data_IF_458609474088
#
_entry.id   IF_458609474088
#
_cell.length_a   1.000
_cell.length_b   1.000
_cell.length_c   1.000
_cell.angle_alpha   90.00
_cell.angle_beta   90.00
_cell.angle_gamma   90.00
#
_symmetry.space_group_name_H-M   'P 1'
#
loop_
_entity.id
_entity.type
_entity.pdbx_description
1 polymer ?
#
# COMPACT_ATOMS: atom_id res chain seq x y z
N UNK A 1 -36.93 -22.32 -59.11
CA UNK A 1 -37.64 -23.79 -59.94
C UNK A 1 -36.76 -24.93 -58.68
N UNK A 2 -37.63 -25.78 -58.94
CA UNK A 2 -38.17 -25.80 -57.42
C UNK A 2 -37.17 -27.72 -56.97
N UNK A 3 -37.78 -28.17 -55.64
CA UNK A 3 -38.90 -28.55 -55.00
C UNK A 3 -38.39 -29.12 -53.71
N UNK A 4 -39.11 -28.88 -52.60
CA UNK A 4 -39.79 -29.56 -52.14
C UNK A 4 -39.37 -31.39 -52.01
N UNK A 5 -38.92 -31.59 -50.74
CA UNK A 5 -40.34 -32.71 -49.99
C UNK A 5 -39.95 -33.33 -48.24
N UNK A 6 -40.59 -32.92 -47.71
CA UNK A 6 -41.20 -33.24 -46.19
C UNK A 6 -41.08 -34.83 -46.82
N UNK A 7 -40.82 -35.82 -45.17
CA UNK A 7 -41.34 -36.71 -44.57
C UNK A 7 -41.30 -36.51 -43.14
N UNK A 8 -42.71 -37.04 -42.59
CA UNK A 8 -42.41 -37.31 -41.19
C UNK A 8 -42.94 -38.20 -40.79
N UNK A 9 -42.58 -38.66 -39.66
CA UNK A 9 -42.53 -39.76 -39.04
C UNK A 9 -42.29 -39.89 -37.12
N UNK A 10 -43.28 -40.06 -36.46
CA UNK A 10 -43.88 -40.34 -35.02
C UNK A 10 -43.15 -40.93 -34.43
N UNK A 11 -43.35 -40.67 -32.82
CA UNK A 11 -42.95 -41.05 -32.10
C UNK A 11 -43.53 -42.50 -31.44
N UNK A 12 -43.33 -43.06 -30.29
CA UNK A 12 -44.25 -43.12 -29.69
C UNK A 12 -43.80 -43.25 -27.98
N UNK A 13 -44.44 -43.01 -26.81
CA UNK A 13 -44.82 -42.66 -25.69
C UNK A 13 -43.89 -43.98 -25.01
N UNK A 14 -43.53 -44.15 -24.00
CA UNK A 14 -43.86 -44.69 -22.30
C UNK A 14 -43.17 -44.16 -21.33
N UNK A 15 -43.75 -43.78 -20.39
CA UNK A 15 -43.93 -44.16 -19.35
C UNK A 15 -42.47 -43.83 -17.96
N UNK A 16 -42.84 -42.92 -17.19
CA UNK A 16 -42.87 -42.93 -15.79
C UNK A 16 -42.37 -43.68 -14.99
N UNK A 17 -40.72 -42.93 -13.97
CA UNK A 17 -41.00 -43.19 -12.66
C UNK A 17 -39.31 -42.80 -11.96
N UNK A 18 -38.92 -41.85 -11.32
CA UNK A 18 -39.60 -41.63 -9.99
C UNK A 18 -38.56 -40.24 -10.01
N UNK A 19 -38.93 -39.47 -9.47
CA UNK A 19 -38.89 -37.81 -9.29
C UNK A 19 -39.39 -38.20 -7.66
N UNK A 20 -37.89 -38.21 -6.63
CA UNK A 20 -37.95 -38.24 -5.06
C UNK A 20 -36.68 -37.39 -4.31
N UNK A 21 -35.75 -38.25 -4.90
CA UNK A 21 -34.19 -37.67 -4.40
C UNK A 21 -34.05 -36.22 -4.24
N UNK A 22 -33.98 -35.42 -5.46
CA UNK A 22 -32.88 -34.25 -5.75
C UNK A 22 -33.43 -33.02 -4.66
N UNK A 23 -34.89 -32.75 -4.70
CA UNK A 23 -35.04 -31.57 -3.48
C UNK A 23 -34.41 -31.58 -2.63
N UNK A 24 -34.15 -32.56 -1.49
CA UNK A 24 -33.49 -32.71 0.00
C UNK A 24 -32.18 -32.08 -0.36
N UNK A 25 -31.22 -32.48 -1.40
CA UNK A 25 -29.64 -31.85 -1.16
C UNK A 25 -29.62 -30.40 -1.80
N UNK A 26 -30.53 -30.11 -2.53
CA UNK A 26 -30.45 -28.54 -3.28
C UNK A 26 -30.96 -27.60 -1.79
N UNK A 27 -31.79 -28.29 -0.84
CA UNK A 27 -32.26 -27.00 0.39
C UNK A 27 -30.99 -27.57 1.22
N UNK A 28 -30.02 -28.59 1.83
CA UNK A 28 -28.96 -28.45 2.24
C UNK A 28 -28.32 -27.95 2.56
N UNK A 29 -27.76 -27.76 0.86
CA UNK A 29 -26.83 -26.76 0.64
C UNK A 29 -26.84 -25.28 0.45
N UNK A 30 -27.97 -24.28 -0.08
CA UNK A 30 -28.42 -23.56 -0.01
C UNK A 30 -28.17 -23.05 1.66
N UNK A 31 -28.89 -23.99 2.37
CA UNK A 31 -28.92 -23.48 3.98
C UNK A 31 -27.18 -23.62 4.53
N UNK A 32 -26.56 -24.50 4.36
CA UNK A 32 -25.33 -24.40 4.59
C UNK A 32 -24.52 -22.92 4.01
N UNK A 33 -25.21 -22.79 2.63
CA UNK A 33 -24.30 -21.15 1.47
C UNK A 33 -24.90 -20.04 2.86
N UNK A 34 -25.99 -20.33 3.31
CA UNK A 34 -27.07 -19.29 3.63
C UNK A 34 -25.93 -18.80 5.28
N UNK A 35 -25.65 -20.07 5.80
CA UNK A 35 -25.29 -20.26 7.20
C UNK A 35 -23.60 -19.88 7.26
N UNK A 36 -22.82 -19.81 5.95
CA UNK A 36 -21.35 -19.53 6.23
C UNK A 36 -21.86 -18.28 5.68
N UNK A 37 -22.45 -17.61 4.47
CA UNK A 37 -22.69 -15.79 4.36
C UNK A 37 -23.38 -15.63 5.92
N UNK A 38 -23.90 -15.75 6.76
CA UNK A 38 -24.03 -15.08 7.55
C UNK A 38 -23.38 -15.09 8.80
N UNK A 39 -22.80 -16.09 8.91
CA UNK A 39 -21.50 -15.66 10.18
C UNK A 39 -20.16 -14.92 9.49
N UNK A 40 -20.09 -15.13 8.41
CA UNK A 40 -18.74 -14.05 7.85
C UNK A 40 -19.72 -12.67 8.07
N UNK A 41 -20.73 -12.05 7.76
CA UNK A 41 -21.33 -11.09 7.88
C UNK A 41 -21.07 -10.57 9.61
N UNK A 42 -21.65 -11.58 10.19
CA UNK A 42 -21.62 -11.03 11.39
C UNK A 42 -19.77 -11.34 12.26
N UNK A 43 -19.15 -12.25 11.85
CA UNK A 43 -17.57 -11.79 11.69
C UNK A 43 -17.26 -10.68 11.62
N UNK A 44 -17.85 -10.11 10.25
CA UNK A 44 -16.97 -8.73 10.08
C UNK A 44 -17.89 -7.49 10.70
N UNK A 45 -18.90 -7.79 11.16
CA UNK A 45 -19.46 -6.96 12.15
C UNK A 45 -18.63 -6.32 13.56
N UNK A 46 -17.87 -7.70 13.97
CA UNK A 46 -17.05 -7.26 14.95
C UNK A 46 -16.33 -6.26 14.55
N UNK A 47 -16.11 -4.89 15.83
CA UNK A 47 -14.69 -3.74 15.35
C UNK A 47 -13.37 -4.62 15.39
N UNK A 48 -12.44 -4.02 14.26
CA UNK A 48 -10.91 -4.31 14.47
C UNK A 48 -10.65 -3.59 15.88
N UNK A 49 -9.90 -3.93 16.02
CA UNK A 49 -8.98 -3.84 17.45
C UNK A 49 -7.26 -4.33 17.49
N UNK A 50 -6.70 -4.24 18.19
CA UNK A 50 -5.18 -4.55 18.37
C UNK A 50 -5.22 -5.88 18.88
N UNK A 51 -4.51 -6.87 18.90
CA UNK A 51 -4.61 -7.95 18.78
C UNK A 51 -3.21 -8.61 19.48
N UNK A 52 -2.17 -8.34 19.05
CA UNK A 52 -0.77 -8.40 19.26
C UNK A 52 0.27 -6.89 18.76
N UNK A 53 1.66 -6.77 19.38
CA UNK A 53 2.66 -6.39 18.80
C UNK A 53 4.16 -7.06 18.35
N UNK A 54 4.17 -7.07 17.64
CA UNK A 54 5.36 -7.57 17.32
C UNK A 54 6.83 -6.92 17.50
N UNK A 55 8.05 -6.92 18.54
CA UNK A 55 8.58 -6.09 18.31
C UNK A 55 9.46 -6.07 17.33
N UNK A 56 10.28 -5.46 16.88
CA UNK A 56 11.67 -5.28 15.82
C UNK A 56 12.59 -5.96 16.94
N UNK A 57 13.50 -6.49 16.19
CA UNK A 57 14.92 -6.44 16.88
C UNK A 57 16.23 -5.82 16.18
N UNK A 58 16.68 -4.67 17.17
CA UNK A 58 17.45 -3.78 16.29
C UNK A 58 18.50 -4.72 15.71
N UNK A 59 19.39 -4.11 14.69
CA UNK A 59 20.02 -4.54 14.28
C UNK A 59 21.85 -4.35 14.56
N UNK A 60 22.48 -4.33 14.42
CA UNK A 60 24.28 -4.28 14.75
C UNK A 60 24.04 -2.44 14.18
N UNK A 61 23.58 -2.46 12.68
CA UNK A 61 23.57 -0.70 12.11
C UNK A 61 22.63 0.09 13.24
N UNK A 62 21.86 -0.47 13.65
CA UNK A 62 20.80 0.26 15.02
C UNK A 62 21.45 0.57 15.86
N UNK A 63 22.40 1.45 16.23
CA UNK A 63 23.13 2.00 17.19
C UNK A 63 22.12 2.31 18.37
N UNK A 64 20.69 3.50 18.13
CA UNK A 64 19.67 3.48 18.81
C UNK A 64 18.74 2.54 19.50
N UNK A 65 19.07 1.80 19.02
CA UNK A 65 18.38 0.15 19.01
C UNK A 65 16.58 0.59 19.27
N UNK A 66 16.34 1.37 18.67
CA UNK A 66 15.05 2.05 18.83
C UNK A 66 14.62 1.79 16.57
N UNK A 67 13.44 1.40 16.35
CA UNK A 67 12.74 1.26 15.19
C UNK A 67 12.04 3.14 14.98
N UNK A 68 12.40 3.39 13.84
CA UNK A 68 12.17 4.75 14.41
C UNK A 68 12.25 5.39 12.52
N UNK A 69 12.11 4.52 11.77
CA UNK A 69 12.23 4.96 10.53
C UNK A 69 11.96 3.83 9.56
N UNK A 70 11.07 3.42 8.85
CA UNK A 70 10.65 2.45 7.67
C UNK A 70 9.88 3.11 6.44
N UNK A 71 9.90 2.21 6.00
CA UNK A 71 8.64 2.82 4.48
C UNK A 71 7.37 2.02 4.10
N UNK A 72 7.66 1.54 3.05
CA UNK A 72 6.30 0.62 2.39
C UNK A 72 6.63 -0.85 3.07
N UNK A 73 5.46 -1.79 3.58
CA UNK A 73 4.68 -3.19 3.71
C UNK A 73 4.03 -3.74 2.95
N UNK A 74 4.50 -5.20 2.75
CA UNK A 74 3.95 -5.97 1.60
C UNK A 74 3.21 -7.58 2.43
N UNK A 75 2.19 -7.46 2.00
CA UNK A 75 1.70 -9.23 2.62
C UNK A 75 1.65 -9.90 1.47
N UNK A 76 2.04 -10.81 0.74
CA UNK A 76 2.42 -11.97 -0.16
C UNK A 76 0.66 -12.95 0.72
N UNK A 77 -0.03 -12.66 -0.25
CA UNK A 77 -1.17 -13.27 -0.04
C UNK A 77 -0.97 -15.36 -0.32
N UNK A 78 -0.30 -15.25 -1.19
CA UNK A 78 0.51 -16.61 -1.37
C UNK A 78 1.09 -17.53 -0.53
N UNK A 79 2.32 -16.99 0.12
CA UNK A 79 3.10 -17.45 0.52
C UNK A 79 2.60 -16.99 2.34
N UNK A 80 1.74 -15.94 2.43
CA UNK A 80 1.58 -15.45 3.81
C UNK A 80 2.77 -14.55 4.86
N UNK A 81 3.44 -14.62 4.03
CA UNK A 81 5.04 -13.49 4.39
C UNK A 81 4.37 -11.57 4.67
N UNK A 82 4.37 -11.16 5.50
CA UNK A 82 4.51 -9.82 5.37
C UNK A 82 6.25 -9.50 5.93
N UNK A 83 6.46 -8.24 4.51
CA UNK A 83 7.53 -7.58 4.74
C UNK A 83 7.43 -6.01 5.40
N UNK A 84 8.83 -5.53 5.83
CA UNK A 84 8.94 -3.75 5.66
C UNK A 84 10.12 -3.65 5.28
N UNK A 85 10.08 -2.87 4.96
CA UNK A 85 11.30 -1.82 4.61
C UNK A 85 11.48 -1.17 5.29
N UNK A 86 12.37 -1.77 6.26
CA UNK A 86 13.13 -0.98 7.84
C UNK A 86 14.66 -0.19 7.91
N UNK A 87 14.27 0.62 7.42
CA UNK A 87 15.41 1.74 7.41
C UNK A 87 16.28 2.20 8.59
N UNK A 88 15.69 1.93 9.57
CA UNK A 88 16.21 1.89 11.34
C UNK A 88 17.31 0.71 10.94
N UNK A 89 17.20 -0.40 10.65
CA UNK A 89 18.04 -1.68 10.59
C UNK A 89 18.80 -1.72 9.56
N UNK A 90 18.73 -1.09 8.53
CA UNK A 90 19.15 -1.32 7.28
C UNK A 90 19.18 -2.89 6.77
N UNK A 91 17.58 -3.15 6.84
CA UNK A 91 16.89 -4.37 6.51
C UNK A 91 15.25 -5.00 5.80
N UNK A 92 14.78 -5.87 5.63
CA UNK A 92 13.56 -5.99 5.18
C UNK A 92 13.26 -6.66 6.38
N UNK A 93 12.06 -6.26 7.32
CA UNK A 93 11.69 -7.19 8.38
C UNK A 93 10.99 -8.43 7.78
N UNK A 94 10.80 -9.52 7.98
CA UNK A 94 9.67 -10.98 7.36
C UNK A 94 8.78 -11.25 8.78
N UNK A 95 8.08 -11.14 8.66
CA UNK A 95 6.76 -11.73 9.68
C UNK A 95 6.24 -12.77 8.64
N UNK A 96 5.65 -13.45 9.82
CA UNK A 96 4.73 -14.53 8.91
C UNK A 96 3.03 -14.28 9.74
N UNK A 97 2.52 -14.08 8.65
CA UNK A 97 1.29 -13.30 8.61
C UNK A 97 0.29 -14.22 8.57
N UNK A 98 0.44 -15.08 8.41
CA UNK A 98 -0.69 -16.57 9.44
C UNK A 98 -0.40 -16.50 10.91
N UNK A 99 0.27 -16.86 11.57
CA UNK A 99 0.48 -16.50 13.21
C UNK A 99 0.88 -15.06 13.45
N UNK A 100 1.51 -14.03 13.04
CA UNK A 100 1.46 -13.02 13.35
C UNK A 100 2.99 -13.04 14.41
N UNK A 101 4.13 -13.46 13.96
CA UNK A 101 5.21 -14.42 13.97
C UNK A 101 6.58 -13.53 13.48
N UNK A 102 7.20 -13.04 14.74
CA UNK A 102 8.42 -12.49 13.93
C UNK A 102 9.42 -13.50 13.06
N UNK A 103 9.71 -13.55 11.82
CA UNK A 103 10.69 -14.58 11.51
C UNK A 103 12.08 -14.59 11.20
N UNK A 104 12.90 -13.32 10.46
CA UNK A 104 14.17 -13.06 9.97
C UNK A 104 14.10 -11.58 9.62
N UNK A 105 15.04 -11.40 9.31
CA UNK A 105 15.64 -9.77 8.76
C UNK A 105 16.22 -10.22 7.69
N UNK A 106 16.13 -9.56 6.25
CA UNK A 106 16.93 -10.12 5.02
C UNK A 106 18.12 -8.67 4.83
N UNK A 107 18.94 -8.89 4.69
CA UNK A 107 20.04 -7.48 4.32
C UNK A 107 20.45 -8.04 3.07
N UNK A 108 20.61 -6.91 2.15
CA UNK A 108 21.38 -6.89 1.03
C UNK A 108 22.61 -6.80 1.19
N UNK A 109 23.15 -7.40 -0.23
CA UNK A 109 25.04 -7.30 -0.47
C UNK A 109 25.26 -6.80 -1.89
N UNK A 110 25.46 -5.12 -2.17
CA UNK A 110 25.95 -4.29 -0.76
C UNK A 110 24.75 -4.15 0.06
N UNK A 111 24.89 -3.73 1.44
CA UNK A 111 24.28 -3.71 2.20
C UNK A 111 22.91 -2.45 2.06
N UNK A 112 21.92 -2.31 2.34
CA UNK A 112 20.83 -1.29 2.12
C UNK A 112 21.82 0.31 2.84
N UNK A 113 21.00 1.55 2.52
CA UNK A 113 21.26 2.60 2.19
C UNK A 113 21.50 3.43 3.91
N UNK A 114 20.00 2.51 4.37
CA UNK A 114 20.16 2.74 5.59
C UNK A 114 19.00 4.17 6.18
N UNK A 115 18.93 4.78 7.02
CA UNK A 115 18.47 6.26 7.30
C UNK A 115 19.75 7.06 7.18
N UNK A 116 19.57 7.80 6.23
CA UNK A 116 20.26 8.96 6.22
C UNK A 116 19.72 10.50 6.37
N UNK A 117 20.65 11.43 7.14
CA UNK A 117 19.94 12.71 7.31
C UNK A 117 19.23 13.46 5.99
N UNK A 118 18.73 14.18 6.52
CA UNK A 118 18.74 15.12 5.29
C UNK A 118 19.41 15.94 5.42
N UNK A 119 20.85 16.50 6.09
CA UNK A 119 21.83 16.92 5.69
C UNK A 119 22.99 16.41 5.61
N UNK A 120 23.10 14.55 5.87
CA UNK A 120 24.47 14.40 5.03
C UNK A 120 23.52 14.06 3.93
N UNK A 121 22.54 13.63 3.05
CA UNK A 121 22.33 13.27 2.00
C UNK A 121 22.39 14.35 1.47
N UNK A 122 21.80 15.92 1.59
CA UNK A 122 22.28 16.85 0.87
C UNK A 122 23.73 17.34 0.77
N UNK A 123 24.80 16.45 1.24
CA UNK A 123 25.78 16.53 0.97
C UNK A 123 26.28 16.12 0.46
N UNK A 124 26.03 14.72 -0.41
CA UNK A 124 26.47 14.02 -1.23
C UNK A 124 25.79 14.98 -2.41
N UNK A 125 27.63 14.88 -3.63
CA UNK A 125 26.78 15.14 -5.32
C UNK A 125 25.59 14.68 -5.63
N UNK A 126 24.61 15.75 -6.05
CA UNK A 126 23.66 15.48 -6.59
C UNK A 126 21.87 14.81 -5.39
N UNK A 127 22.50 14.71 -4.06
CA UNK A 127 21.84 14.61 -2.93
C UNK A 127 20.80 15.58 -3.19
N UNK A 128 19.19 14.96 -2.89
CA UNK A 128 18.39 15.92 -2.21
C UNK A 128 18.07 16.47 -1.19
N UNK A 129 17.86 18.02 -0.82
CA UNK A 129 18.36 18.52 0.49
C UNK A 129 16.95 17.91 1.37
N UNK A 130 15.79 17.32 0.69
CA UNK A 130 14.70 17.07 1.69
C UNK A 130 14.95 15.37 1.83
N UNK A 131 16.37 14.92 1.57
CA UNK A 131 16.67 13.78 2.57
C UNK A 131 15.84 12.52 1.86
N UNK A 132 16.55 12.17 0.71
CA UNK A 132 15.67 11.29 0.58
C UNK A 132 16.66 10.13 -0.33
N UNK A 133 18.25 10.47 0.25
CA UNK A 133 19.05 9.03 0.32
C UNK A 133 18.94 8.10 1.11
N UNK A 134 17.73 7.60 1.66
CA UNK A 134 17.62 6.57 2.65
C UNK A 134 16.80 5.45 1.91
N UNK A 135 16.93 4.03 2.50
CA UNK A 135 16.58 2.90 2.28
C UNK A 135 16.61 1.84 3.01
N UNK A 136 16.59 0.90 2.91
CA UNK A 136 15.07 0.03 1.96
C UNK A 136 13.70 0.91 2.03
N UNK A 137 13.34 0.49 1.03
CA UNK A 137 12.11 1.85 0.99
C UNK A 137 10.57 1.04 0.34
N UNK A 138 10.42 0.37 -0.95
CA UNK A 138 9.25 -0.13 -1.62
C UNK A 138 9.89 -1.61 -1.63
N UNK A 139 9.02 -2.83 -0.89
CA UNK A 139 9.12 -4.09 -0.62
C UNK A 139 7.98 -4.71 -2.15
N UNK A 140 7.57 -5.87 -2.44
CA UNK A 140 7.03 -6.68 -3.00
C UNK A 140 7.82 -7.91 -3.34
N UNK A 141 6.96 -8.97 -3.12
CA UNK A 141 7.19 -10.21 -3.35
C UNK A 141 6.70 -10.94 -4.37
N UNK A 142 7.44 -12.02 -5.12
CA UNK A 142 7.03 -12.69 -6.01
C UNK A 142 7.28 -14.24 -6.23
N UNK A 143 6.75 -15.05 -5.93
CA UNK A 143 7.57 -16.43 -6.02
C UNK A 143 8.32 -16.58 -4.85
N UNK A 144 9.77 -16.92 -5.32
CA UNK A 144 10.82 -16.73 -4.68
C UNK A 144 11.72 -15.50 -4.22
N UNK A 145 10.99 -14.56 -5.03
CA UNK A 145 12.11 -13.44 -5.32
C UNK A 145 11.08 -12.07 -4.02
N UNK A 146 12.20 -11.44 -3.66
CA UNK A 146 11.69 -10.23 -2.74
C UNK A 146 12.61 -8.98 -3.63
N UNK A 147 11.69 -8.32 -4.20
CA UNK A 147 12.07 -7.13 -5.03
C UNK A 147 11.90 -6.57 -3.79
N UNK A 148 13.42 -4.90 -4.00
CA UNK A 148 13.17 -4.38 -2.56
C UNK A 148 13.78 -2.57 -3.31
N UNK A 149 13.94 -1.53 -3.48
CA UNK A 149 13.97 -0.30 -3.75
C UNK A 149 14.54 0.31 -2.44
N UNK A 150 15.74 1.32 -2.85
CA UNK A 150 17.06 1.47 -2.02
C UNK A 150 17.32 2.74 -2.14
N UNK A 151 18.09 3.17 -1.60
CA UNK A 151 19.20 4.50 -1.63
C UNK A 151 20.04 4.57 -2.59
N UNK A 152 20.49 5.59 -3.45
CA UNK A 152 21.59 5.52 -4.60
C UNK A 152 20.88 4.57 -5.72
N UNK A 153 19.38 5.09 -5.80
CA UNK A 153 18.54 5.03 -6.79
C UNK A 153 18.68 3.27 -7.81
N UNK A 154 18.67 2.20 -6.69
CA UNK A 154 19.17 0.69 -6.49
C UNK A 154 17.55 0.07 -6.48
N UNK A 155 17.46 -1.12 -7.25
CA UNK A 155 16.73 -2.14 -6.98
C UNK A 155 17.44 -3.46 -6.83
N UNK A 156 16.86 -4.15 -5.64
CA UNK A 156 17.37 -5.50 -5.18
C UNK A 156 16.41 -6.39 -5.50
N UNK A 157 17.05 -7.28 -5.66
CA UNK A 157 16.49 -9.29 -5.71
C UNK A 157 16.79 -9.45 -4.92
N UNK A 158 16.14 -10.10 -3.89
CA UNK A 158 16.81 -11.28 -2.98
C UNK A 158 15.79 -12.48 -3.20
N UNK A 159 17.16 -13.68 -3.23
CA UNK A 159 16.33 -15.16 -2.92
C UNK A 159 15.57 -15.37 -1.60
N UNK A 160 14.71 -15.41 -1.42
CA UNK A 160 13.76 -15.91 -0.04
C UNK A 160 14.19 -17.27 0.03
N UNK A 161 14.55 -17.86 -0.71
CA UNK A 161 14.85 -19.24 -0.03
C UNK A 161 16.52 -19.42 0.92
N UNK A 162 17.36 -18.68 0.21
CA UNK A 162 18.80 -18.74 0.27
C UNK A 162 19.11 -17.17 1.24
N UNK A 163 18.27 -15.99 1.49
CA UNK A 163 18.29 -14.52 1.97
C UNK A 163 19.52 -13.86 1.17
N UNK A 164 20.01 -14.51 -0.02
CA UNK A 164 20.97 -13.75 -0.95
C UNK A 164 20.39 -12.82 -1.64
N UNK A 165 21.54 -11.93 -2.06
CA UNK A 165 21.22 -10.61 -3.44
C UNK A 165 21.14 -11.47 -4.65
N UNK A 166 20.22 -11.50 -5.37
CA UNK A 166 20.74 -12.46 -6.90
C UNK A 166 20.36 -11.45 -7.95
N UNK A 167 19.55 -9.89 -7.76
CA UNK A 167 19.78 -8.77 -8.73
C UNK A 167 20.08 -7.71 -7.97
N UNK A 168 20.62 -7.08 -8.75
CA UNK A 168 20.80 -5.67 -8.35
C UNK A 168 21.09 -4.76 -9.74
N UNK A 169 20.33 -3.55 -9.40
CA UNK A 169 20.09 -2.57 -10.66
C UNK A 169 20.16 -1.04 -10.38
N UNK A 170 21.18 -0.53 -10.71
CA UNK A 170 20.87 1.36 -10.74
C UNK A 170 19.62 1.58 -11.53
N UNK A 171 18.39 2.49 -11.04
CA UNK A 171 17.50 3.12 -11.95
C UNK A 171 18.35 4.24 -12.63
N UNK A 172 19.42 5.10 -12.29
CA UNK A 172 20.00 6.15 -12.46
C UNK A 172 21.34 6.08 -11.77
N UNK A 173 22.73 5.99 -12.73
CA UNK A 173 23.84 5.63 -12.41
C UNK A 173 24.38 6.81 -11.50
N UNK A 174 25.26 6.53 -10.64
CA UNK A 174 25.79 7.60 -9.79
C UNK A 174 24.71 8.57 -8.85
N UNK A 175 23.43 8.24 -8.64
CA UNK A 175 22.05 9.51 -8.04
C UNK A 175 22.82 8.49 -6.56
N UNK A 176 22.67 9.46 -5.92
CA UNK A 176 22.12 9.02 -3.86
C UNK A 176 21.02 9.22 -3.78
N UNK A 177 19.61 9.72 -4.76
CA UNK A 177 18.96 9.45 -4.66
C UNK A 177 18.33 8.50 -4.09
N UNK A 178 17.06 8.05 -3.54
CA UNK A 178 16.27 6.52 -3.46
C UNK A 178 15.64 6.82 -4.63
N UNK A 179 15.67 5.34 -5.22
CA UNK A 179 14.99 4.30 -5.53
C UNK A 179 13.60 4.07 -4.39
N UNK A 180 12.27 4.69 -4.89
CA UNK A 180 11.09 4.95 -3.81
C UNK A 180 10.28 3.62 -3.87
N UNK A 181 8.90 3.89 -4.27
CA UNK A 181 8.03 2.84 -4.15
C UNK A 181 8.36 1.83 -5.47
N UNK A 182 7.63 0.45 -5.30
CA UNK A 182 7.88 -0.52 -6.76
C UNK A 182 6.53 -1.25 -6.95
N UNK A 183 6.12 -1.54 -7.96
CA UNK A 183 5.23 -2.68 -8.29
C UNK A 183 5.53 -3.85 -8.76
N UNK A 184 4.94 -5.11 -9.09
CA UNK A 184 5.86 -6.18 -9.98
C UNK A 184 4.36 -6.53 -10.66
N UNK A 185 5.03 -6.55 -12.01
CA UNK A 185 3.36 -7.53 -13.24
C UNK A 185 4.04 -8.60 -13.20
N UNK A 186 3.37 -9.90 -12.47
CA UNK A 186 4.06 -11.20 -12.64
C UNK A 186 4.23 -11.33 -13.72
N UNK A 187 3.02 -11.41 -15.13
CA UNK A 187 2.88 -11.45 -16.48
C UNK A 187 3.50 -11.74 -17.45
N UNK A 188 4.52 -10.25 -17.30
CA UNK A 188 5.82 -9.87 -18.18
C UNK A 188 6.79 -10.33 -17.32
N UNK A 189 7.07 -10.18 -15.96
CA UNK A 189 8.07 -10.12 -15.24
C UNK A 189 9.01 -8.50 -15.66
N UNK A 190 8.01 -7.92 -15.28
CA UNK A 190 8.16 -6.48 -15.27
C UNK A 190 8.16 -5.33 -14.11
N UNK A 191 9.48 -5.01 -13.17
CA UNK A 191 8.96 -4.10 -11.71
C UNK A 191 8.73 -2.53 -12.65
N UNK A 192 8.57 -1.56 -12.08
CA UNK A 192 8.05 -0.13 -12.17
C UNK A 192 8.47 0.21 -10.93
N UNK A 193 9.65 0.93 -11.04
CA UNK A 193 10.49 1.43 -9.75
C UNK A 193 10.26 3.03 -9.82
N UNK A 194 9.77 3.86 -8.63
CA UNK A 194 9.85 5.21 -8.77
C UNK A 194 10.64 5.65 -8.01
N UNK A 195 11.67 6.27 -9.11
CA UNK A 195 12.65 7.80 -8.24
C UNK A 195 11.43 9.14 -7.71
N UNK A 196 11.05 9.24 -6.73
CA UNK A 196 9.77 10.19 -6.64
C UNK A 196 10.67 11.66 -5.96
N UNK A 197 12.15 11.50 -5.71
CA UNK A 197 12.72 12.63 -5.38
C UNK A 197 13.93 13.24 -6.10
N UNK A 198 13.71 12.95 -7.50
CA UNK A 198 14.35 13.58 -8.47
C UNK A 198 13.37 14.85 -8.62
N UNK A 199 14.48 15.90 -9.35
CA UNK A 199 14.25 17.10 -9.82
C UNK A 199 12.97 16.97 -10.77
N UNK A 200 13.03 16.07 -11.66
CA UNK A 200 12.37 15.55 -12.69
C UNK A 200 11.83 14.48 -12.06
N UNK A 201 11.07 13.33 -11.65
CA UNK A 201 10.45 12.56 -11.05
C UNK A 201 10.58 11.31 -12.37
N UNK A 202 10.65 9.92 -11.81
CA UNK A 202 10.54 8.86 -12.97
C UNK A 202 10.71 7.61 -12.69
N UNK A 203 9.59 6.66 -13.38
CA UNK A 203 9.32 5.64 -13.32
C UNK A 203 10.78 4.61 -14.47
N UNK A 204 11.11 3.74 -13.78
CA UNK A 204 11.95 2.93 -14.37
C UNK A 204 11.35 1.43 -14.40
N UNK A 205 11.10 1.15 -15.70
CA UNK A 205 10.88 -0.34 -16.29
C UNK A 205 12.16 -1.40 -15.89
N UNK A 206 11.72 -2.65 -15.50
CA UNK A 206 13.09 -3.08 -14.84
C UNK A 206 12.49 -4.48 -15.51
N UNK A 207 13.14 -5.27 -16.35
CA UNK A 207 12.88 -6.45 -16.64
C UNK A 207 13.25 -7.67 -15.53
N UNK A 208 12.86 -8.27 -14.74
CA UNK A 208 13.11 -9.77 -14.34
C UNK A 208 13.15 -10.76 -15.00
N UNK A 209 14.32 -11.33 -14.88
CA UNK A 209 14.35 -12.66 -15.46
C UNK A 209 14.23 -13.39 -14.06
N UNK A 210 12.68 -14.48 -14.22
CA UNK A 210 12.13 -14.98 -13.42
C UNK A 210 12.44 -16.51 -12.45
N UNK A 211 13.50 -16.83 -13.59
CA UNK A 211 13.88 -18.36 -13.35
C UNK A 211 15.51 -17.59 -12.21
N UNK A 212 16.04 -16.39 -12.29
CA UNK A 212 17.36 -16.40 -11.69
C UNK A 212 16.88 -15.06 -10.62
N UNK A 213 16.18 -14.70 -10.78
CA UNK A 213 15.95 -12.97 -10.03
C UNK A 213 16.38 -12.04 -10.65
N UNK A 214 17.74 -12.21 -11.62
CA UNK A 214 18.28 -11.20 -12.05
C UNK A 214 17.67 -10.02 -12.87
N UNK A 215 18.12 -8.48 -12.56
CA UNK A 215 17.42 -7.10 -13.10
C UNK A 215 18.00 -6.65 -14.43
N UNK A 216 17.19 -6.42 -15.32
CA UNK A 216 17.97 -5.25 -16.41
C UNK A 216 16.77 -4.21 -16.32
N UNK A 217 17.82 -3.06 -16.31
CA UNK A 217 17.10 -1.88 -16.72
C UNK A 217 16.90 -2.05 -18.28
N UNK A 218 15.21 -1.48 -18.44
CA UNK A 218 14.62 -1.67 -19.78
C UNK A 218 14.42 -0.30 -20.38
N UNK A 219 14.02 0.82 -19.69
CA UNK A 219 13.98 1.99 -20.06
C UNK A 219 13.02 3.04 -18.74
N UNK A 220 13.17 4.24 -18.76
CA UNK A 220 13.04 5.14 -17.53
C UNK A 220 11.86 5.89 -18.62
N UNK A 221 10.70 6.56 -17.80
CA UNK A 221 9.94 7.12 -18.12
C UNK A 221 9.75 8.69 -17.03
N UNK A 222 10.46 9.51 -17.71
CA UNK A 222 9.92 10.95 -17.33
C UNK A 222 8.79 11.29 -17.12
N UNK A 223 8.63 12.26 -15.81
CA UNK A 223 7.12 12.58 -15.52
C UNK A 223 7.23 13.64 -15.51
N UNK A 224 7.23 14.53 -16.76
CA UNK A 224 7.98 15.91 -17.12
C UNK A 224 6.30 16.95 -16.56
N UNK A 225 5.15 16.23 -16.03
CA UNK A 225 4.14 17.00 -15.66
C UNK A 225 3.69 16.65 -14.10
N UNK A 226 4.28 15.94 -13.72
CA UNK A 226 4.97 16.09 -12.06
C UNK A 226 5.84 17.07 -11.23
N UNK A 227 5.03 17.48 -10.22
CA UNK A 227 5.83 18.68 -9.77
C UNK A 227 6.37 18.92 -8.42
N UNK A 228 5.27 17.60 -7.75
CA UNK A 228 6.30 17.32 -6.21
C UNK A 228 5.96 15.87 -6.23
N UNK A 229 7.01 15.20 -6.92
CA UNK A 229 6.78 13.55 -6.76
C UNK A 229 6.09 12.71 -7.47
N UNK A 230 6.28 11.63 -6.85
CA UNK A 230 5.06 10.26 -7.64
C UNK A 230 5.12 9.33 -6.77
N UNK A 231 4.46 9.00 -6.31
CA UNK A 231 4.30 8.14 -4.54
C UNK A 231 3.95 6.34 -5.19
N UNK A 232 2.78 6.27 -4.88
CA UNK A 232 2.82 4.24 -4.74
C UNK A 232 2.38 3.65 -5.90
N UNK A 233 2.83 2.95 -6.75
CA UNK A 233 2.37 2.54 -7.92
C UNK A 233 1.89 1.43 -7.42
N UNK A 234 0.74 0.56 -8.47
CA UNK A 234 0.20 -0.44 -8.05
C UNK A 234 0.12 -1.25 -9.30
N UNK A 235 0.25 -2.79 -9.58
CA UNK A 235 -0.58 -3.37 -10.43
C UNK A 235 -1.33 -3.87 -11.05
N UNK A 236 -2.41 -3.67 -11.68
CA UNK A 236 -3.39 -4.23 -11.95
C UNK A 236 -3.72 -4.94 -13.25
N UNK A 237 -3.78 -6.97 -12.68
CA UNK A 237 -4.00 -7.54 -13.31
C UNK A 237 -5.32 -8.06 -14.21
N UNK A 238 -6.16 -6.90 -14.17
CA UNK A 238 -7.28 -6.98 -14.61
C UNK A 238 -7.32 -6.19 -15.93
N UNK A 239 -6.51 -5.59 -16.33
CA UNK A 239 -6.45 -4.11 -17.40
C UNK A 239 -4.43 -4.01 -17.98
N UNK A 240 -4.15 -5.26 -17.33
CA UNK A 240 -2.53 -5.18 -17.60
C UNK A 240 -1.46 -3.81 -17.72
N UNK A 241 -1.72 -3.18 -16.89
CA UNK A 241 -1.51 -1.58 -16.73
C UNK A 241 -0.50 -1.46 -15.05
N UNK A 242 0.31 -0.62 -14.96
CA UNK A 242 0.67 -0.06 -13.95
C UNK A 242 -0.22 1.37 -13.39
N UNK A 243 -0.58 1.44 -12.29
CA UNK A 243 -1.24 2.35 -11.71
C UNK A 243 -0.53 3.30 -10.77
N UNK A 244 -0.39 4.88 -10.85
CA UNK A 244 1.33 5.64 -10.22
C UNK A 244 -0.02 6.99 -9.48
N UNK A 245 0.19 6.91 -8.31
CA UNK A 245 -0.64 8.12 -7.91
C UNK A 245 0.60 9.20 -7.75
N UNK A 246 0.10 10.29 -8.22
CA UNK A 246 0.84 11.60 -8.67
C UNK A 246 0.42 13.05 -7.64
N UNK A 247 1.27 13.15 -7.00
CA UNK A 247 1.06 13.95 -5.64
C UNK A 247 0.04 15.47 -6.30
N UNK A 248 0.93 16.12 -7.02
CA UNK A 248 0.62 17.33 -8.26
C UNK A 248 1.46 17.12 -9.52
N UNK A 249 0.24 17.93 -10.30
CA UNK A 249 0.61 18.09 -11.43
C UNK A 249 0.57 19.57 -11.85
N UNK A 250 1.41 19.68 -13.18
CA UNK A 250 1.62 21.11 -13.65
C UNK A 250 1.96 22.17 -12.79
N UNK A 251 2.49 22.50 -11.55
CA UNK A 251 2.55 23.08 -10.99
C UNK A 251 1.94 23.62 -9.76
N UNK A 252 0.29 23.01 -10.20
CA UNK A 252 -0.79 23.43 -9.91
C UNK A 252 -1.05 22.52 -7.94
N UNK A 253 -0.84 22.62 -7.03
CA UNK A 253 -0.95 22.20 -5.73
C UNK A 253 -2.32 21.20 -5.61
N UNK A 254 -3.39 21.94 -5.87
CA UNK A 254 -4.62 21.12 -5.74
C UNK A 254 -4.90 20.54 -6.56
N UNK A 255 -4.00 19.75 -7.63
CA UNK A 255 -4.28 19.15 -8.51
C UNK A 255 -3.50 18.27 -8.35
N UNK A 256 -3.54 16.83 -8.26
CA UNK A 256 -2.74 15.79 -8.67
C UNK A 256 -3.49 14.64 -9.72
N UNK A 257 -2.95 14.14 -9.48
CA UNK A 257 -3.49 12.36 -10.83
C UNK A 257 -3.22 11.43 -10.49
N UNK A 258 -3.59 10.20 -10.96
CA UNK A 258 -3.63 8.79 -11.48
C UNK A 258 -2.95 9.09 -12.40
N UNK A 259 -1.56 8.37 -12.69
CA UNK A 259 -0.69 7.73 -14.00
C UNK A 259 -1.34 5.88 -14.29
N UNK A 260 -1.65 6.04 -15.35
CA UNK A 260 -2.17 4.52 -16.36
C UNK A 260 -0.84 4.11 -16.78
N UNK A 261 0.16 3.26 -16.80
CA UNK A 261 1.20 3.28 -17.59
C UNK A 261 1.21 1.95 -17.72
N UNK A 262 1.92 1.76 -19.15
CA UNK A 262 1.27 0.70 -20.11
C UNK A 262 3.16 -0.15 -19.92
N UNK A 263 3.14 -1.68 -19.19
CA UNK A 263 4.25 -2.36 -18.76
C UNK A 263 5.36 -2.28 -19.68
N UNK A 264 5.17 -2.26 -20.96
CA UNK A 264 5.98 -2.82 -22.09
C UNK A 264 6.62 -1.60 -22.81
N UNK A 265 5.58 -0.24 -22.96
CA UNK A 265 5.75 0.79 -23.72
C UNK A 265 6.62 2.21 -23.13
N UNK A 266 6.14 2.03 -21.61
CA UNK A 266 6.37 3.33 -20.83
C UNK A 266 5.06 4.50 -21.05
N UNK A 267 4.15 4.17 -22.24
CA UNK A 267 2.92 5.01 -22.58
C UNK A 267 1.78 5.38 -20.88
N UNK A 268 1.77 6.80 -20.81
CA UNK A 268 1.24 7.40 -19.60
C UNK A 268 0.18 7.90 -20.42
N UNK A 269 -1.57 7.65 -19.54
CA UNK A 269 -2.49 7.88 -19.70
C UNK A 269 -2.32 8.81 -18.29
N UNK A 270 -2.95 9.74 -18.24
CA UNK A 270 -3.39 11.11 -17.03
C UNK A 270 -4.83 10.81 -16.64
N UNK A 271 -5.26 10.49 -15.13
CA UNK A 271 -6.41 10.71 -14.88
C UNK A 271 -6.27 11.31 -13.44
N UNK A 272 -6.60 12.81 -14.01
CA UNK A 272 -6.80 14.04 -13.20
C UNK A 272 -7.66 13.98 -11.55
N UNK A 273 -7.03 14.03 -10.77
CA UNK A 273 -7.22 14.28 -9.04
C UNK A 273 -7.57 15.57 -8.62
N UNK A 274 -8.76 16.02 -8.33
CA UNK A 274 -8.67 17.76 -8.10
C UNK A 274 -8.94 17.80 -6.17
N UNK A 275 -8.53 18.69 -5.51
CA UNK A 275 -8.67 18.97 -4.47
C UNK A 275 -7.69 17.82 -3.83
N UNK A 276 -7.27 17.13 -3.87
CA UNK A 276 -6.56 15.71 -3.48
C UNK A 276 -4.47 15.88 -3.66
N UNK A 277 -3.76 15.70 -2.77
CA UNK A 277 -2.92 15.12 -3.15
C UNK A 277 -2.24 14.02 -3.43
N UNK A 278 -2.80 12.90 -3.98
CA UNK A 278 -2.98 11.48 -4.16
C UNK A 278 -1.27 10.92 -3.57
N UNK A 279 -1.08 10.16 -2.67
CA UNK A 279 -0.09 9.59 -2.58
C UNK A 279 -0.65 7.33 -2.24
N UNK A 280 -0.85 7.03 -0.93
CA UNK A 280 -1.20 6.01 -1.44
C UNK A 280 -2.09 5.38 -2.61
N UNK A 281 -1.97 3.73 -2.87
CA UNK A 281 -2.94 3.68 -4.18
C UNK A 281 -2.98 2.00 -3.47
N UNK A 282 -4.87 1.85 -3.77
CA UNK A 282 -4.40 0.43 -3.27
C UNK A 282 -6.03 -0.22 -4.45
N UNK A 283 -5.67 -1.02 -5.25
CA UNK A 283 -6.79 -1.87 -6.16
C UNK A 283 -7.74 -2.43 -4.99
N UNK A 284 -9.17 -2.45 -5.38
CA UNK A 284 -10.19 -2.41 -4.69
C UNK A 284 -11.57 -3.77 -5.46
N UNK A 285 -12.62 -3.44 -5.48
CA UNK A 285 -13.22 -4.54 -5.87
C UNK A 285 -13.58 -4.16 -7.18
N UNK A 286 -14.23 -4.37 -8.19
CA UNK A 286 -15.18 -3.93 -9.63
C UNK A 286 -14.35 -3.25 -10.19
N UNK A 287 -13.17 -3.35 -10.35
CA UNK A 287 -12.16 -2.43 -10.78
C UNK A 287 -11.78 -0.67 -10.33
N UNK A 288 -12.17 -0.83 -9.06
CA UNK A 288 -12.25 0.30 -8.36
C UNK A 288 -10.36 0.44 -7.83
N UNK A 289 -9.94 1.76 -7.24
CA UNK A 289 -8.99 1.96 -6.29
C UNK A 289 -9.53 2.49 -5.17
N UNK A 290 -8.70 2.49 -4.31
CA UNK A 290 -8.67 4.00 -3.11
C UNK A 290 -7.47 4.43 -3.31
N UNK A 291 -7.68 6.08 -3.45
CA UNK A 291 -6.31 6.77 -3.53
C UNK A 291 -6.65 7.42 -1.91
N UNK A 292 -5.23 7.70 -1.49
CA UNK A 292 -5.23 8.18 -0.02
C UNK A 292 -4.56 9.46 -0.90
N UNK A 293 -5.36 10.43 0.09
CA UNK A 293 -5.09 12.19 -0.37
C UNK A 293 -4.32 12.70 1.06
N UNK A 294 -2.89 12.46 0.48
CA UNK A 294 -2.05 13.14 1.68
C UNK A 294 -2.30 14.51 2.08
N UNK A 295 -2.30 15.54 1.40
CA UNK A 295 -3.14 17.05 1.26
C UNK A 295 -4.12 16.96 0.93
N UNK A 296 -4.99 18.05 1.39
CA UNK A 296 -6.85 18.17 0.54
C UNK A 296 -6.86 19.44 0.70
N UNK A 297 -7.42 20.32 -0.53
CA UNK A 297 -7.34 21.30 -1.18
C UNK A 297 -9.16 21.82 -0.64
N UNK A 298 -9.39 22.80 -0.48
CA UNK A 298 -10.62 23.32 -0.48
C UNK A 298 -10.95 24.07 -1.97
N UNK A 299 -11.84 24.53 -2.34
CA UNK A 299 -12.35 24.89 -3.67
C UNK A 299 -11.33 26.16 -4.36
N UNK A 300 -11.19 26.36 -3.29
CA UNK A 300 -10.24 27.93 -3.91
C UNK A 300 -8.96 27.78 -4.03
N UNK A 301 -8.46 26.11 -4.08
CA UNK A 301 -7.23 25.27 -4.08
C UNK A 301 -5.97 25.97 -2.67
N UNK A 302 -6.58 26.26 -1.39
CA UNK A 302 -5.99 26.25 -0.19
C UNK A 302 -5.95 25.04 0.26
N UNK A 303 -4.66 24.61 1.16
CA UNK A 303 -4.53 23.66 2.27
C UNK A 303 -5.69 23.98 3.20
N UNK A 304 -6.57 22.68 3.41
CA UNK A 304 -7.75 22.40 4.40
C UNK A 304 -7.48 22.97 5.86
N UNK A 305 -6.17 23.08 6.10
CA UNK A 305 -5.56 23.24 7.60
C UNK A 305 -4.66 24.78 7.72
N UNK A 306 -4.92 25.48 6.55
CA UNK A 306 -3.71 26.62 6.69
C UNK A 306 -4.62 27.56 8.19
N UNK A 307 -3.72 27.61 8.84
CA UNK A 307 -3.95 29.30 9.85
C UNK A 307 -5.14 28.61 10.96
N UNK A 308 -5.23 27.59 11.74
CA UNK A 308 -6.47 27.42 12.24
C UNK A 308 -7.40 26.95 12.14
N UNK A 309 -8.05 27.58 10.75
CA UNK A 309 -9.34 27.25 9.60
C UNK A 309 -9.55 26.49 8.99
N UNK A 310 -10.21 25.22 9.10
CA UNK A 310 -10.83 24.21 8.48
C UNK A 310 -11.26 24.83 7.31
N UNK A 311 -10.94 24.22 6.14
CA UNK A 311 -11.67 25.19 5.22
C UNK A 311 -12.31 24.08 4.20
N UNK A 312 -11.91 22.18 4.32
CA UNK A 312 -12.06 21.34 3.32
C UNK A 312 -12.22 20.25 4.26
N UNK A 313 -12.97 18.96 4.63
CA UNK A 313 -12.66 18.26 5.29
C UNK A 313 -11.67 17.01 4.94
N UNK A 314 -10.99 16.42 5.37
CA UNK A 314 -9.89 15.29 5.15
C UNK A 314 -10.45 14.78 4.45
N UNK A 315 -10.17 13.77 3.33
CA UNK A 315 -10.74 13.18 2.35
C UNK A 315 -9.87 12.29 1.84
N UNK A 316 -10.24 10.78 1.46
CA UNK A 316 -9.84 9.87 0.50
C UNK A 316 -10.98 9.56 -0.89
N UNK A 317 -10.09 9.63 -1.88
CA UNK A 317 -11.05 9.35 -2.58
C UNK A 317 -11.46 7.24 -3.18
N UNK A 318 -12.34 7.04 -3.96
CA UNK A 318 -12.41 6.00 -4.30
C UNK A 318 -12.73 6.27 -6.12
N UNK A 319 -11.89 5.69 -6.99
CA UNK A 319 -12.08 6.14 -8.39
C UNK A 319 -12.49 5.08 -8.99
N UNK A 320 -12.96 5.01 -10.09
CA UNK A 320 -13.50 4.01 -10.93
C UNK A 320 -11.86 4.22 -11.91
N UNK A 321 -11.39 2.98 -12.14
CA UNK A 321 -10.14 2.80 -12.74
C UNK A 321 -10.64 2.77 -14.44
N UNK A 322 -11.83 2.08 -14.39
CA UNK A 322 -12.71 2.09 -15.95
C UNK A 322 -13.11 3.49 -16.61
N UNK A 323 -13.64 4.21 -16.03
CA UNK A 323 -14.29 5.34 -16.55
C UNK A 323 -13.22 6.73 -15.80
N UNK A 324 -12.03 6.53 -15.18
CA UNK A 324 -11.45 7.58 -14.72
C UNK A 324 -12.28 8.60 -13.40
N UNK A 325 -13.67 8.04 -13.48
CA UNK A 325 -14.47 9.29 -12.35
C UNK A 325 -13.90 8.99 -10.71
N UNK A 326 -14.41 9.70 -10.15
CA UNK A 326 -14.52 9.38 -8.53
C UNK A 326 -15.67 8.79 -8.30
N UNK A 327 -15.85 7.57 -7.72
CA UNK A 327 -17.32 7.58 -7.54
C UNK A 327 -17.51 8.00 -5.90
N UNK A 328 -16.64 7.79 -5.31
CA UNK A 328 -16.98 8.32 -3.93
C UNK A 328 -15.37 8.94 -2.79
N UNK A 329 -16.38 10.45 -2.50
CA UNK A 329 -15.35 11.17 -1.47
C UNK A 329 -15.36 10.24 -0.24
N UNK A 330 -14.76 9.98 0.67
CA UNK A 330 -14.42 9.32 1.86
C UNK A 330 -14.17 10.07 2.67
N UNK A 331 -15.24 10.77 3.59
CA UNK A 331 -14.97 12.36 4.36
C UNK A 331 -14.07 11.37 5.92
N UNK A 332 -13.39 12.44 6.46
CA UNK A 332 -13.03 11.77 7.79
C UNK A 332 -11.95 11.38 8.07
N UNK A 333 -11.00 10.87 6.60
CA UNK A 333 -9.44 10.58 6.69
C UNK A 333 -9.19 10.97 6.00
N UNK A 334 -7.30 11.39 6.18
CA UNK A 334 -6.82 11.67 5.01
C UNK A 334 -5.35 10.59 5.23
N UNK A 335 -5.59 10.09 4.37
CA UNK A 335 -4.45 8.68 3.81
C UNK A 335 -2.73 9.08 3.70
N UNK A 336 -1.73 9.14 4.09
CA UNK A 336 -0.57 8.85 4.03
C UNK A 336 -0.12 7.92 2.41
N UNK A 337 1.05 7.34 2.91
CA UNK A 337 1.97 7.18 1.48
C UNK A 337 1.79 5.82 0.84
N UNK A 338 0.68 4.67 2.30
CA UNK A 338 0.12 3.63 1.91
C UNK A 338 -1.87 3.15 2.68
N UNK A 339 -2.04 2.95 1.54
CA UNK A 339 -3.17 2.42 1.73
C UNK A 339 -3.40 0.67 1.28
N UNK A 340 -4.24 -0.11 1.34
CA UNK A 340 -4.54 -1.50 1.58
C UNK A 340 -6.02 -2.28 1.92
N UNK A 341 -6.08 -2.45 0.24
CA UNK A 341 -7.73 -3.11 0.05
C UNK A 341 -7.75 -4.70 1.04
N UNK A 342 -8.23 -5.00 1.35
CA UNK A 342 -7.87 -6.72 2.55
C UNK A 342 -9.51 -7.44 1.53
N UNK A 343 -9.73 -8.16 0.32
CA UNK A 343 -10.50 -8.52 0.18
C UNK A 343 -11.11 -9.75 0.98
N UNK A 344 -10.04 -10.09 2.23
CA UNK A 344 -10.86 -11.25 2.90
C UNK A 344 -12.00 -10.50 3.97
N UNK A 345 -12.02 -9.13 4.21
CA UNK A 345 -13.48 -8.79 4.80
C UNK A 345 -14.23 -7.67 3.93
N UNK A 346 -13.28 -7.43 2.62
CA UNK A 346 -14.10 -6.05 1.53
C UNK A 346 -13.91 -4.68 2.22
N UNK A 347 -12.52 -4.19 3.09
CA UNK A 347 -12.69 -2.89 3.67
C UNK A 347 -11.22 -2.80 3.22
N UNK A 348 -11.29 -1.69 2.49
CA UNK A 348 -9.65 -0.79 3.03
C UNK A 348 -9.36 0.07 3.83
N UNK A 349 -8.37 -0.35 4.42
CA UNK A 349 -7.36 0.19 5.54
C UNK A 349 -6.80 0.94 4.99
N UNK A 350 -6.84 2.40 5.47
CA UNK A 350 -6.05 3.76 5.42
C UNK A 350 -5.15 4.17 6.35
N UNK A 351 -3.87 4.23 6.36
CA UNK A 351 -3.06 5.01 7.84
C UNK A 351 -2.25 6.45 6.51
N UNK A 352 -1.87 7.44 7.34
CA UNK A 352 -1.45 8.56 7.04
C UNK A 352 -0.42 8.71 8.37
N UNK A 353 0.70 9.58 7.35
CA UNK A 353 2.00 9.85 7.60
C UNK A 353 1.90 11.61 8.23
N UNK A 354 1.31 12.23 7.91
CA UNK A 354 1.11 13.70 7.96
C UNK A 354 -0.05 14.65 7.43
N UNK A 355 -1.31 14.28 7.34
CA UNK A 355 -2.48 14.95 7.40
C UNK A 355 -3.22 14.91 8.74
N UNK A 356 -3.50 16.02 9.65
CA UNK A 356 -3.85 15.71 10.76
C UNK A 356 -5.64 15.90 10.34
N UNK A 357 -5.68 14.72 11.04
CA UNK A 357 -7.21 14.13 10.92
C UNK A 357 -8.11 15.39 11.80
N UNK A 358 -7.87 15.96 12.84
CA UNK A 358 -8.30 16.84 13.76
C UNK A 358 -7.96 18.80 13.61
N UNK A 359 -9.36 19.02 13.83
CA UNK A 359 -9.36 20.53 14.04
C UNK A 359 -8.45 20.89 15.24
N UNK A 360 -6.98 20.62 15.52
CA UNK A 360 -6.42 20.78 16.43
C UNK A 360 -5.90 22.35 17.25
N UNK A 361 -6.13 22.63 18.10
CA UNK A 361 -5.51 23.90 18.69
C UNK A 361 -4.57 24.13 18.23
N UNK A 362 -3.88 25.29 17.29
CA UNK A 362 -2.92 25.42 16.94
C UNK A 362 -1.41 25.28 17.97
N UNK A 363 -1.70 24.60 18.83
CA UNK A 363 -0.38 24.67 20.03
C UNK A 363 0.10 22.92 20.06
N UNK A 364 -0.70 22.52 19.33
CA UNK A 364 -0.78 20.67 19.81
C UNK A 364 -0.67 20.10 17.84
N UNK A 365 0.30 20.27 17.44
CA UNK A 365 0.36 20.32 16.08
C UNK A 365 1.09 18.58 15.96
N UNK A 366 0.68 18.09 16.47
CA UNK A 366 0.99 16.10 15.89
C UNK A 366 0.17 16.14 15.05
N UNK A 367 0.77 15.60 14.02
CA UNK A 367 0.40 15.13 13.00
C UNK A 367 -0.37 13.96 13.04
N UNK A 368 -1.71 13.45 13.38
CA UNK A 368 -2.52 12.50 14.03
C UNK A 368 -3.34 11.60 13.14
N UNK A 369 -3.17 10.67 11.70
CA UNK A 369 -4.34 10.48 10.74
C UNK A 369 -4.30 8.93 11.93
N UNK A 370 -5.61 9.14 11.98
CA UNK A 370 -5.99 7.50 12.99
C UNK A 370 -6.15 7.06 11.46
N UNK A 371 -5.81 5.20 11.78
CA UNK A 371 -6.37 4.02 10.96
C UNK A 371 -7.57 4.33 10.15
N UNK A 372 -8.11 4.49 9.23
CA UNK A 372 -9.06 4.31 8.54
C UNK A 372 -9.83 2.31 8.05
N UNK A 373 -11.10 2.38 8.66
CA UNK A 373 -11.10 1.17 8.27
C UNK A 373 -12.31 1.73 7.08
N UNK A 374 -12.57 1.23 5.96
CA UNK A 374 -13.75 1.54 5.25
C UNK A 374 -14.26 0.57 4.15
N UNK A 375 -15.24 0.79 3.96
CA UNK A 375 -16.31 -0.31 3.33
C UNK A 375 -15.48 0.06 1.75
N UNK A 376 -15.55 -1.08 1.36
CA UNK A 376 -14.99 -1.18 -0.42
C UNK A 376 -16.18 -0.64 -1.45
N UNK A 377 -17.40 -1.44 -0.59
CA UNK A 377 -18.74 -1.15 -1.80
C UNK A 377 -19.52 -0.10 -1.41
N UNK A 378 -19.65 0.42 -0.21
CA UNK A 378 -19.86 1.86 0.14
C UNK A 378 -19.25 3.34 -0.03
N UNK A 379 -17.82 3.40 0.78
CA UNK A 379 -16.74 4.00 0.78
C UNK A 379 -17.38 4.73 2.40
N UNK A 380 -18.18 3.97 2.79
CA UNK A 380 -18.29 4.70 4.72
C UNK A 380 -17.11 3.98 5.45
N UNK A 381 -16.57 5.34 6.16
CA UNK A 381 -15.71 4.65 7.08
C UNK A 381 -16.62 3.93 8.37
N UNK A 382 -16.64 2.69 8.55
CA UNK A 382 -16.70 1.83 9.25
C UNK A 382 -16.33 1.87 10.98
N UNK A 383 -15.04 2.35 11.01
CA UNK A 383 -14.03 2.38 12.07
C UNK A 383 -12.85 3.09 11.76
N UNK A 384 -12.46 4.16 12.96
CA UNK A 384 -11.29 4.55 12.78
C UNK A 384 -10.60 3.96 14.19
N UNK A 385 -9.57 4.05 14.33
CA UNK A 385 -7.94 3.79 15.10
C UNK A 385 -7.17 4.37 15.17
N UNK A 386 -6.48 5.11 16.41
CA UNK A 386 -5.79 5.48 16.96
C UNK A 386 -4.51 4.98 16.77
N UNK A 387 -3.60 5.98 15.87
CA UNK A 387 -2.31 5.02 15.63
C UNK A 387 -1.24 6.43 15.66
N UNK A 388 -1.50 7.35 16.49
CA UNK A 388 -0.71 8.38 16.96
C UNK A 388 -0.72 8.36 18.76
N UNK A 389 0.50 8.65 19.12
CA UNK A 389 1.46 8.63 20.36
C UNK A 389 0.13 9.82 21.18
N UNK A 390 -0.33 9.18 22.63
CA UNK A 390 -1.43 10.25 23.39
C UNK A 390 -0.39 11.05 23.50
N UNK A 391 -0.77 12.02 24.11
CA UNK A 391 0.38 13.05 24.93
C UNK A 391 0.57 12.40 26.45
N UNK A 392 2.03 12.29 26.76
CA UNK A 392 2.12 11.71 28.24
C UNK A 392 2.11 13.22 28.94
N UNK A 393 1.30 13.03 30.22
CA UNK A 393 1.34 14.33 31.24
C UNK A 393 2.55 14.31 31.43
N UNK A 394 3.02 15.55 31.06
CA UNK A 394 4.07 16.33 31.34
C UNK A 394 5.34 15.77 30.84
N UNK A 395 5.30 14.54 29.47
CA UNK A 395 6.10 14.76 28.35
C UNK A 395 6.38 16.00 27.60
N UNK A 396 7.31 16.51 26.93
CA UNK A 396 7.58 17.08 25.72
C UNK A 396 7.67 15.95 24.75
N UNK A 397 6.96 15.71 23.56
CA UNK A 397 6.93 14.76 22.69
C UNK A 397 8.07 15.25 21.69
N UNK A 398 9.03 15.63 21.89
CA UNK A 398 10.42 15.62 21.23
C UNK A 398 11.20 14.26 20.87
N UNK A 399 11.49 14.16 19.47
CA UNK A 399 12.73 13.32 19.37
C UNK A 399 13.69 13.57 20.25
N UNK A 400 14.40 12.38 20.63
CA UNK A 400 14.32 10.67 20.45
C UNK A 400 13.42 10.04 21.32
N UNK A 401 12.83 10.56 22.59
CA UNK A 401 12.13 9.87 23.26
C UNK A 401 10.55 9.44 22.75
N UNK A 402 9.93 10.13 22.17
CA UNK A 402 8.67 9.79 21.38
C UNK A 402 8.11 10.49 19.89
N UNK A 403 8.94 10.51 18.94
CA UNK A 403 8.93 10.63 17.71
C UNK A 403 7.12 10.44 17.45
N UNK A 404 6.55 11.62 16.73
CA UNK A 404 4.79 11.74 16.21
C UNK A 404 5.07 10.02 15.60
N UNK A 405 4.30 9.47 16.55
CA UNK A 405 4.28 7.78 16.31
C UNK A 405 3.33 7.55 15.18
N UNK A 406 3.06 8.22 13.99
CA UNK A 406 2.17 8.00 13.01
C UNK A 406 2.44 6.86 12.28
N UNK A 407 1.98 6.08 11.81
CA UNK A 407 1.94 4.93 10.64
C UNK A 407 2.22 5.84 9.33
N UNK A 408 2.67 5.50 8.23
CA UNK A 408 2.41 5.69 7.28
C UNK A 408 2.03 4.30 6.07
N UNK A 409 1.95 3.37 6.71
CA UNK A 409 2.19 1.77 6.31
C UNK A 409 1.40 0.65 6.73
N UNK A 410 0.49 0.26 5.72
CA UNK A 410 -0.49 -0.66 6.10
C UNK A 410 -0.60 -2.06 4.90
N UNK A 411 -0.41 -3.23 5.63
CA UNK A 411 -0.92 -4.26 4.68
C UNK A 411 -1.66 -4.98 5.63
N UNK A 412 -2.59 -6.01 4.81
CA UNK A 412 -3.54 -7.28 5.67
C UNK A 412 -3.38 -8.09 5.00
N UNK A 413 -3.61 -9.23 5.54
CA UNK A 413 -3.74 -10.82 4.80
C UNK A 413 -5.07 -10.88 4.96
N UNK A 414 -5.56 -11.44 3.05
CA UNK A 414 -6.98 -11.77 3.37
C UNK A 414 -7.33 -12.97 3.80
N UNK A 415 -6.17 -13.98 4.04
CA UNK A 415 -7.08 -15.14 4.60
C UNK A 415 -7.52 -15.33 6.40
N UNK A 416 -6.80 -13.90 7.19
CA UNK A 416 -7.13 -14.15 8.45
C UNK A 416 -7.10 -13.10 9.20
N UNK A 417 -7.54 -11.92 7.92
CA UNK A 417 -8.05 -10.63 7.74
C UNK A 417 -6.86 -9.91 9.35
N UNK A 418 -5.91 -10.40 9.18
CA UNK A 418 -5.12 -9.52 10.37
C UNK A 418 -4.64 -8.52 9.57
N UNK A 419 -4.46 -7.31 10.08
CA UNK A 419 -3.79 -6.36 9.86
C UNK A 419 -2.61 -5.76 10.55
N UNK A 420 -1.87 -5.40 9.53
CA UNK A 420 0.06 -5.28 9.91
C UNK A 420 0.16 -3.68 9.98
N UNK A 421 0.46 -2.63 11.08
CA UNK A 421 0.68 -1.32 10.84
C UNK A 421 1.93 -1.34 11.74
N UNK A 422 3.43 -0.83 10.99
CA UNK A 422 4.11 -0.53 11.55
C UNK A 422 4.40 0.98 12.91
N UNK A 423 4.74 1.26 13.62
CA UNK A 423 4.74 1.80 14.20
C UNK A 423 5.89 2.50 15.08
N UNK A 424 6.50 3.37 14.41
CA UNK A 424 7.80 4.20 15.15
C UNK A 424 7.89 3.99 16.85
N UNK A 425 8.66 3.90 17.55
CA UNK A 425 8.35 4.40 18.76
C UNK A 425 7.21 5.09 19.15
N UNK A 426 6.30 4.48 19.53
CA UNK A 426 4.49 4.67 20.29
C UNK A 426 4.36 4.81 21.29
N UNK A 427 3.70 5.47 22.25
CA UNK A 427 3.10 5.21 23.60
C UNK A 427 1.29 4.81 23.85
N UNK A 428 1.02 4.63 22.39
CA UNK A 428 -0.46 4.39 22.47
C UNK A 428 -0.43 3.29 22.43
N UNK A 429 -0.07 2.17 22.64
CA UNK A 429 0.18 0.96 22.58
C UNK A 429 1.34 0.40 23.80
N UNK A 430 1.31 -0.16 24.99
CA UNK A 430 2.35 -0.25 25.78
C UNK A 430 3.82 -1.30 25.31
N UNK A 431 3.41 -1.79 24.28
CA UNK A 431 4.73 -3.01 23.97
C UNK A 431 5.18 -1.62 22.43
N UNK A 432 5.08 -0.91 21.99
CA UNK A 432 5.63 -0.28 21.29
C UNK A 432 6.63 0.75 21.35
N UNK A 433 6.90 1.10 22.97
CA UNK A 433 7.71 1.76 23.53
C UNK A 433 8.85 2.25 22.38
N UNK A 434 9.54 0.84 22.48
CA UNK A 434 11.10 0.59 21.06
C UNK A 434 10.72 0.86 19.54
N UNK A 435 9.38 1.02 19.27
CA UNK A 435 8.48 0.76 17.93
C UNK A 435 8.81 -0.96 17.56
N UNK A 436 7.17 -0.99 16.93
CA UNK A 436 6.91 -2.77 16.81
C UNK A 436 6.00 -2.62 15.26
N UNK A 437 5.64 -3.76 15.08
CA UNK A 437 4.55 -4.04 13.81
C UNK A 437 3.47 -4.19 14.95
N UNK A 438 2.58 -3.27 14.90
CA UNK A 438 1.26 -3.46 15.49
C UNK A 438 0.31 -4.58 14.68
N UNK A 439 -0.64 -5.64 15.18
CA UNK A 439 -1.24 -6.47 14.53
C UNK A 439 -3.13 -6.27 14.90
N UNK A 440 -3.77 -5.71 13.82
CA UNK A 440 -5.46 -5.91 13.79
C UNK A 440 -5.81 -6.44 13.22
N UNK A 441 -6.96 -6.55 14.13
CA UNK A 441 -7.97 -7.80 13.87
C UNK A 441 -9.24 -7.63 14.27
N UNK A 442 -10.17 -8.97 13.60
CA UNK A 442 -11.90 -8.64 14.48
C UNK A 442 -11.38 -10.28 15.37
N UNK A 443 -11.76 -10.26 16.80
CA UNK A 443 -12.14 -10.89 17.68
C UNK A 443 -12.65 -12.68 16.90
N UNK A 444 -12.15 -13.63 17.56
CA UNK A 444 -13.41 -14.94 16.98
C UNK A 444 -14.57 -14.82 17.93
#
# INVERSE_FOLDING_TARGET
>A
MPKNESLLYAAPRKFFRSSGFAAAAVASALLLVGNAAWADKEKNSQPVKLLTSIPIPPTAANVGQNFYSYDISFVDQKTQMYFLADRSNNVVDVIDASSAAFVTQLSANPPFAGFVSAADCAALPGGNPGGSCVGPNGVVSWGNWLFVTDGNSRVVTIDLRTGNTVGDVQTKAGDPNRADELAYDPKDGVILAINNADIIPFGSLIKVNKKTGSLTLQTTIPFTNATNGAEQPIWNPADGHFYLSIPQINGVASTGAVYKIHPKTGAVEVIQIDFCSPAGLSLGPDHTALIGCNVVFDVDGNVWNTTGKITANPQDVILSLTTGSILFHVFGTGAGDEVWYNSGDNNYYATGSGSPYRPLPAATSFGTTPMAVIDAETGDIVQTLATYNAPAVGATNTPPEHPAGTSHSVAANAKNNLVFVPFPSNNAYPDCLTGCIAVFGRSE
#
